data_IF_537001487269
#
_entry.id   IF_537001487269
#
_cell.length_a   1.000
_cell.length_b   1.000
_cell.length_c   1.000
_cell.angle_alpha   90.00
_cell.angle_beta   90.00
_cell.angle_gamma   90.00
#
_symmetry.space_group_name_H-M   'P 1'
#
loop_
_entity.id
_entity.type
_entity.pdbx_description
1 polymer ?
#
# COMPACT_ATOMS: atom_id res chain seq x y z
N UNK A 1 -2.97 32.54 12.23
CA UNK A 1 -1.39 31.71 11.68
C UNK A 1 -0.49 31.33 12.92
N UNK A 2 -0.13 31.35 14.06
CA UNK A 2 0.65 30.92 14.87
C UNK A 2 0.10 30.00 15.23
N UNK A 3 -1.04 30.09 15.47
CA UNK A 3 -1.80 29.24 16.09
C UNK A 3 -1.80 27.79 15.52
N UNK A 4 -1.98 27.64 14.35
CA UNK A 4 -2.49 27.29 13.29
C UNK A 4 -1.50 26.28 13.16
N UNK A 5 -0.25 27.13 12.97
CA UNK A 5 1.20 26.15 12.59
C UNK A 5 1.33 25.54 13.95
N UNK A 6 1.17 26.11 15.17
CA UNK A 6 1.33 24.84 16.52
C UNK A 6 0.49 23.86 16.49
N UNK A 7 -0.78 23.97 15.68
CA UNK A 7 -1.83 22.96 15.89
C UNK A 7 -1.35 21.78 14.65
N UNK A 8 -0.95 22.12 13.30
CA UNK A 8 -0.03 21.56 12.87
C UNK A 8 0.97 20.82 13.11
N UNK A 9 1.58 21.37 13.41
CA UNK A 9 3.16 20.84 14.38
C UNK A 9 2.75 19.50 15.47
N UNK A 10 1.56 19.58 15.94
CA UNK A 10 1.25 18.79 17.30
C UNK A 10 0.24 17.64 16.71
N UNK A 11 -0.54 18.05 15.88
CA UNK A 11 -1.37 16.85 15.05
C UNK A 11 -0.27 15.91 14.35
N UNK A 12 0.83 16.12 13.38
CA UNK A 12 1.56 15.53 12.55
C UNK A 12 2.61 14.78 13.83
N UNK A 13 3.05 15.63 14.41
CA UNK A 13 3.47 14.76 15.75
C UNK A 13 3.21 14.01 16.65
N UNK A 14 1.52 13.70 17.04
CA UNK A 14 0.97 13.18 17.64
C UNK A 14 0.75 11.85 16.79
N UNK A 15 0.62 12.01 15.43
CA UNK A 15 -0.16 10.97 14.59
C UNK A 15 1.21 10.38 14.40
N UNK A 16 2.64 10.81 13.99
CA UNK A 16 3.83 10.26 14.22
C UNK A 16 4.36 9.15 15.30
N UNK A 17 3.93 9.89 16.37
CA UNK A 17 4.21 9.38 17.42
C UNK A 17 3.48 7.94 18.01
N UNK A 18 2.16 8.09 17.66
CA UNK A 18 1.09 7.01 17.42
C UNK A 18 1.54 5.84 16.69
N UNK A 19 2.07 6.22 15.43
CA UNK A 19 2.50 4.96 14.42
C UNK A 19 3.19 4.06 14.94
N UNK A 20 4.20 5.10 15.31
CA UNK A 20 5.75 4.34 16.06
C UNK A 20 5.06 3.27 17.39
N UNK A 21 4.09 3.91 17.96
CA UNK A 21 3.64 2.58 18.88
C UNK A 21 2.83 1.52 18.31
N UNK A 22 1.92 2.05 17.38
CA UNK A 22 1.09 0.91 16.75
C UNK A 22 2.11 -0.39 16.46
N UNK A 23 2.57 0.24 15.50
CA UNK A 23 3.60 -0.68 14.76
C UNK A 23 4.41 -1.23 15.81
N UNK A 24 4.93 -0.88 16.69
CA UNK A 24 5.60 -1.51 17.92
C UNK A 24 4.62 -2.74 19.29
N UNK A 25 3.42 -2.13 19.41
CA UNK A 25 2.58 -2.73 20.21
C UNK A 25 2.20 -4.03 19.44
N UNK A 26 2.07 -4.33 18.02
CA UNK A 26 1.83 -5.14 16.58
C UNK A 26 2.94 -6.18 17.06
N UNK A 27 4.44 -5.55 16.39
CA UNK A 27 5.59 -6.43 16.57
C UNK A 27 5.76 -6.77 18.27
N UNK A 28 5.65 -6.20 18.98
CA UNK A 28 6.05 -6.89 20.05
C UNK A 28 5.44 -7.95 21.09
N UNK A 29 3.67 -7.54 20.80
CA UNK A 29 2.60 -8.59 21.16
C UNK A 29 3.41 -9.84 20.30
N UNK A 30 3.58 -10.00 19.00
CA UNK A 30 3.53 -10.62 18.15
C UNK A 30 5.17 -11.89 18.56
N UNK A 31 5.82 -10.62 18.57
CA UNK A 31 7.33 -11.49 18.99
C UNK A 31 7.47 -11.41 20.20
N UNK A 32 6.74 -11.53 21.11
CA UNK A 32 6.96 -12.02 22.78
C UNK A 32 6.03 -13.55 22.78
N UNK A 33 5.05 -13.15 22.74
CA UNK A 33 3.80 -14.32 22.35
C UNK A 33 3.84 -15.39 21.37
N UNK A 34 4.09 -15.24 20.37
CA UNK A 34 3.54 -15.78 18.59
C UNK A 34 4.90 -16.32 18.68
N UNK A 35 6.03 -16.02 18.53
CA UNK A 35 7.11 -16.51 17.86
C UNK A 35 8.14 -17.08 18.51
N UNK A 36 7.74 -17.40 20.29
CA UNK A 36 8.19 -18.46 20.71
C UNK A 36 7.30 -19.47 21.12
N UNK A 37 6.10 -19.54 20.70
CA UNK A 37 5.09 -20.42 21.21
C UNK A 37 5.28 -21.64 20.39
N UNK A 38 4.87 -22.75 20.89
CA UNK A 38 5.12 -24.42 20.40
C UNK A 38 3.73 -24.70 19.28
N UNK A 39 3.18 -23.16 18.71
CA UNK A 39 2.06 -23.59 17.61
C UNK A 39 2.70 -24.31 16.63
N UNK A 40 2.37 -24.74 15.90
CA UNK A 40 2.51 -25.71 14.51
C UNK A 40 2.73 -24.81 13.54
N UNK A 41 1.59 -23.41 13.46
CA UNK A 41 1.60 -22.34 12.28
C UNK A 41 2.26 -21.61 12.68
N UNK A 42 2.88 -20.82 13.65
CA UNK A 42 3.37 -19.99 13.76
C UNK A 42 3.66 -18.75 12.73
N UNK A 43 4.29 -19.03 11.53
CA UNK A 43 4.25 -18.47 10.27
C UNK A 43 2.75 -18.07 9.64
N UNK A 44 1.68 -18.70 9.77
CA UNK A 44 0.62 -18.16 9.76
C UNK A 44 0.14 -17.74 10.10
N UNK A 45 0.04 -17.83 11.53
CA UNK A 45 -0.36 -16.34 12.18
C UNK A 45 -0.01 -15.24 12.10
N UNK A 46 1.41 -15.14 11.52
CA UNK A 46 1.99 -13.60 11.50
C UNK A 46 1.80 -13.26 9.67
N UNK A 47 1.20 -14.52 8.85
CA UNK A 47 0.61 -13.88 7.51
C UNK A 47 -0.48 -13.42 7.86
N UNK A 48 -1.15 -13.90 9.05
CA UNK A 48 -2.85 -13.19 8.81
C UNK A 48 -2.71 -12.30 9.26
N UNK A 49 -2.30 -11.76 10.53
CA UNK A 49 -1.45 -10.28 11.09
C UNK A 49 -1.30 -9.01 9.67
N UNK A 50 -0.59 -9.68 8.98
CA UNK A 50 -0.08 -9.01 7.95
C UNK A 50 -0.81 -8.35 6.76
N UNK A 51 -1.75 -9.64 6.45
CA UNK A 51 -2.59 -9.41 5.25
C UNK A 51 -3.79 -9.02 6.17
N UNK A 52 -4.22 -8.89 7.07
CA UNK A 52 -5.16 -8.12 8.15
C UNK A 52 -4.98 -6.68 7.46
N UNK A 53 -3.63 -6.72 8.59
CA UNK A 53 -3.34 -5.31 8.68
C UNK A 53 -3.08 -4.74 7.09
N UNK A 54 -2.43 -5.20 6.05
CA UNK A 54 -2.65 -4.19 5.10
C UNK A 54 -4.26 -4.52 4.03
N UNK A 55 -4.43 -5.41 3.66
CA UNK A 55 -5.74 -5.37 2.84
C UNK A 55 -7.10 -4.99 3.01
N UNK A 56 -7.30 -4.95 4.64
CA UNK A 56 -8.45 -4.27 5.02
C UNK A 56 -7.78 -2.54 4.69
N UNK A 57 -6.87 -2.63 4.49
CA UNK A 57 -6.90 -0.69 4.73
C UNK A 57 -7.63 -0.07 3.65
N UNK A 58 -8.05 -1.00 2.03
CA UNK A 58 -8.75 -0.01 1.18
C UNK A 58 -10.25 0.21 1.67
N UNK A 59 -10.54 -0.93 2.17
CA UNK A 59 -11.86 -1.08 2.85
C UNK A 59 -12.41 0.07 4.24
N UNK A 60 -11.31 0.10 4.64
CA UNK A 60 -11.36 0.94 6.12
C UNK A 60 -10.97 2.28 5.68
N UNK A 61 -10.47 2.55 5.08
CA UNK A 61 -10.08 3.95 4.09
C UNK A 61 -11.47 4.35 3.60
N UNK A 62 -12.15 3.91 2.76
CA UNK A 62 -13.28 3.95 2.07
C UNK A 62 -13.99 4.30 3.17
N UNK A 63 -14.17 3.96 4.15
CA UNK A 63 -15.12 3.93 5.46
C UNK A 63 -14.67 4.75 5.80
N UNK A 64 -13.87 5.36 6.37
CA UNK A 64 -13.41 6.61 6.92
C UNK A 64 -13.16 7.61 5.87
N UNK A 65 -13.11 7.75 4.92
CA UNK A 65 -13.84 9.03 3.88
C UNK A 65 -15.07 9.17 4.01
N UNK A 66 -16.16 8.24 4.42
CA UNK A 66 -17.04 8.56 3.96
C UNK A 66 -18.45 8.38 5.68
N UNK A 67 -17.84 8.32 6.41
CA UNK A 67 -18.39 8.76 8.15
C UNK A 67 -18.25 9.83 8.52
N UNK A 68 -19.10 10.77 9.05
CA UNK A 68 -18.87 11.74 9.74
C UNK A 68 -17.99 12.03 11.32
N UNK A 69 -17.62 11.03 11.73
CA UNK A 69 -17.29 10.77 13.02
C UNK A 69 -15.83 10.02 12.55
N UNK A 70 -14.92 10.42 12.08
CA UNK A 70 -13.57 10.00 11.94
C UNK A 70 -13.17 9.47 13.58
N UNK A 71 -13.47 9.99 14.61
CA UNK A 71 -12.43 9.46 16.11
C UNK A 71 -13.54 7.92 16.28
N UNK A 72 -14.15 7.72 15.61
CA UNK A 72 -15.22 6.14 16.12
C UNK A 72 -13.82 5.17 15.44
N UNK A 73 -13.09 5.49 14.31
CA UNK A 73 -12.32 4.89 13.66
C UNK A 73 -11.00 4.44 14.91
N UNK A 74 -10.95 5.49 15.18
CA UNK A 74 -9.46 5.91 16.35
C UNK A 74 -9.73 4.83 17.61
N UNK A 75 -11.04 4.99 17.97
CA UNK A 75 -11.63 4.27 19.15
C UNK A 75 -11.91 2.83 19.11
N UNK A 76 -12.33 2.41 17.79
CA UNK A 76 -12.30 1.29 17.48
C UNK A 76 -11.00 0.13 17.17
N UNK A 77 -9.80 0.98 16.80
CA UNK A 77 -8.25 0.58 16.74
C UNK A 77 -8.05 0.45 18.24
N UNK A 78 -8.24 1.49 18.89
CA UNK A 78 -7.86 1.25 20.19
C UNK A 78 -8.24 0.62 20.95
N UNK A 79 -9.57 0.14 21.19
CA UNK A 79 -10.45 -1.34 21.73
C UNK A 79 -9.89 -2.40 21.36
N UNK A 80 -9.49 -2.65 19.53
CA UNK A 80 -8.89 -4.03 19.25
C UNK A 80 -7.58 -4.19 19.61
N UNK A 81 -6.76 -3.26 19.94
CA UNK A 81 -5.50 -3.24 20.48
C UNK A 81 -5.55 -3.68 21.69
N UNK A 82 -6.11 -3.02 22.56
CA UNK A 82 -5.98 -3.17 23.86
C UNK A 82 -6.83 -4.77 24.14
N UNK A 83 -7.90 -5.16 23.78
CA UNK A 83 -8.61 -6.41 23.83
C UNK A 83 -7.15 -7.23 23.22
N UNK A 84 -6.57 -6.89 22.00
CA UNK A 84 -5.42 -8.04 21.78
C UNK A 84 -4.22 -7.95 22.77
N UNK A 85 -4.00 -7.34 23.25
CA UNK A 85 -2.81 -6.90 24.25
C UNK A 85 -3.01 -7.99 25.56
N UNK A 86 -4.99 -7.86 26.04
CA UNK A 86 -5.15 -8.10 27.28
C UNK A 86 -5.38 -9.78 26.83
N UNK A 87 -5.28 -10.50 25.49
CA UNK A 87 -5.65 -11.52 25.12
C UNK A 87 -4.07 -12.18 25.05
N UNK A 88 -2.88 -11.50 25.06
CA UNK A 88 -1.54 -12.34 24.56
C UNK A 88 -1.27 -13.52 25.70
N UNK A 89 -1.60 -13.07 27.24
CA UNK A 89 -1.19 -14.21 27.61
C UNK A 89 -1.43 -15.54 27.52
N UNK A 90 -2.82 -15.32 26.65
CA UNK A 90 -3.94 -16.89 26.37
C UNK A 90 -3.30 -17.78 25.23
N UNK A 91 -2.61 -16.34 24.43
CA UNK A 91 -1.87 -16.77 22.66
C UNK A 91 -1.44 -18.31 23.19
N UNK A 92 -0.92 -19.39 23.70
CA UNK A 92 -0.42 -20.38 23.71
C UNK A 92 -1.23 -21.24 23.00
N UNK A 93 -2.66 -21.47 23.29
CA UNK A 93 -3.60 -22.33 22.62
C UNK A 93 -3.89 -21.43 20.74
N UNK A 94 -3.80 -22.20 19.66
CA UNK A 94 -3.57 -22.04 18.64
C UNK A 94 -5.03 -21.05 18.20
N UNK A 95 -6.42 -21.48 18.48
CA UNK A 95 -7.21 -20.35 18.54
C UNK A 95 -7.10 -18.87 19.09
N UNK A 96 -6.81 -18.81 20.25
CA UNK A 96 -6.27 -17.86 20.90
C UNK A 96 -5.28 -16.87 19.87
N UNK A 97 -4.39 -17.01 19.51
CA UNK A 97 -3.19 -16.46 18.47
C UNK A 97 -3.62 -16.18 17.61
N UNK A 98 -4.61 -17.13 16.96
CA UNK A 98 -5.09 -16.63 15.47
C UNK A 98 -6.21 -14.95 15.34
N UNK A 99 -7.15 -15.33 16.89
CA UNK A 99 -8.38 -14.04 17.40
C UNK A 99 -7.09 -13.09 17.68
N UNK A 100 -5.88 -13.20 18.33
CA UNK A 100 -4.46 -12.50 18.43
C UNK A 100 -4.50 -11.64 17.01
N UNK A 101 -3.77 -12.45 15.87
CA UNK A 101 -3.51 -11.99 15.05
C UNK A 101 -4.87 -11.32 13.90
N UNK A 102 -5.96 -11.56 14.53
CA UNK A 102 -7.00 -10.57 13.72
C UNK A 102 -7.20 -9.28 14.17
N UNK A 103 -7.06 -9.22 15.42
CA UNK A 103 -7.87 -7.97 16.73
C UNK A 103 -6.01 -7.05 16.53
N UNK A 104 -5.06 -7.77 16.25
CA UNK A 104 -3.85 -6.45 16.25
C UNK A 104 -3.93 -6.29 14.51
N UNK A 105 -3.87 -7.18 13.49
CA UNK A 105 -4.00 -6.92 11.87
C UNK A 105 -5.47 -6.08 11.93
N UNK A 106 -6.52 -5.81 12.06
CA UNK A 106 -7.33 -4.83 11.86
C UNK A 106 -7.49 -3.67 12.44
N UNK A 107 -6.79 -3.63 13.72
CA UNK A 107 -6.58 -2.55 14.81
C UNK A 107 -5.73 -1.33 14.16
N UNK A 108 -4.24 -2.27 13.82
CA UNK A 108 -3.08 -1.74 13.07
C UNK A 108 -3.76 -0.95 11.81
N UNK A 109 -4.58 -1.17 11.08
CA UNK A 109 -5.56 -1.40 10.00
C UNK A 109 -6.12 0.34 10.26
N UNK A 110 -6.77 0.15 10.89
CA UNK A 110 -7.81 1.20 11.31
C UNK A 110 -6.93 2.31 11.70
N UNK A 111 -5.85 2.25 12.91
CA UNK A 111 -5.36 3.58 12.74
C UNK A 111 -4.15 4.22 11.43
N UNK A 112 -3.76 2.85 11.03
CA UNK A 112 -3.18 3.28 9.64
C UNK A 112 -3.63 4.45 8.99
N UNK A 113 -5.29 4.16 8.54
CA UNK A 113 -6.07 4.78 7.72
C UNK A 113 -6.82 6.32 8.38
N UNK A 114 -7.04 6.12 9.60
CA UNK A 114 -7.36 7.47 10.24
C UNK A 114 -5.96 8.59 10.35
N UNK A 115 -4.61 7.66 10.85
CA UNK A 115 -3.47 8.91 11.40
C UNK A 115 -3.15 9.02 9.86
N UNK A 116 -3.05 8.23 8.64
CA UNK A 116 -2.63 8.85 7.46
C UNK A 116 -3.79 10.27 6.60
N UNK A 117 -4.89 9.70 6.86
CA UNK A 117 -6.13 10.26 6.36
C UNK A 117 -5.80 11.90 7.06
N UNK A 118 -5.79 11.95 8.60
CA UNK A 118 -5.84 12.71 9.11
C UNK A 118 -4.29 13.59 9.12
N UNK A 119 -3.54 13.17 8.98
CA UNK A 119 -1.97 13.77 8.65
C UNK A 119 -2.47 14.66 7.11
N UNK A 120 -2.84 14.06 6.10
CA UNK A 120 -2.94 14.04 4.66
C UNK A 120 -3.67 15.99 4.90
N UNK A 121 -4.98 15.25 5.30
CA UNK A 121 -6.02 16.10 5.02
C UNK A 121 -5.86 17.74 6.35
N UNK A 122 -5.12 17.94 6.95
CA UNK A 122 -4.74 18.66 8.53
C UNK A 122 -3.10 19.44 7.69
N UNK A 123 -2.81 18.66 6.92
CA UNK A 123 -1.51 19.41 6.25
C UNK A 123 -1.59 19.67 4.73
N UNK A 124 -2.85 19.63 4.22
CA UNK A 124 -3.23 20.17 2.85
C UNK A 124 -2.12 19.21 2.23
N UNK A 125 -1.91 18.03 2.39
CA UNK A 125 -0.88 16.99 1.79
C UNK A 125 0.71 17.51 2.01
N UNK A 126 0.96 18.41 2.56
CA UNK A 126 2.36 18.57 2.85
C UNK A 126 3.39 17.46 2.66
N UNK A 127 3.99 17.69 1.62
CA UNK A 127 5.18 15.80 1.39
C UNK A 127 5.96 15.80 2.78
N UNK A 128 6.70 16.64 3.58
CA UNK A 128 7.31 16.68 4.79
C UNK A 128 6.45 16.10 5.41
N UNK A 129 5.38 16.96 5.90
CA UNK A 129 4.25 16.01 7.00
C UNK A 129 4.21 14.62 6.72
N UNK A 130 3.56 14.04 5.35
CA UNK A 130 3.58 12.83 5.00
C UNK A 130 4.94 11.79 4.96
N UNK A 131 6.32 12.54 5.09
CA UNK A 131 7.31 11.57 5.16
C UNK A 131 7.51 10.99 6.24
N UNK A 132 7.42 12.34 7.80
CA UNK A 132 7.64 11.97 9.02
C UNK A 132 6.97 11.09 9.31
N UNK A 133 5.00 11.32 8.92
CA UNK A 133 4.13 10.21 9.47
C UNK A 133 4.68 8.93 9.10
N UNK A 134 4.80 8.75 7.90
CA UNK A 134 4.82 7.38 7.60
C UNK A 134 6.29 6.46 8.30
N UNK A 135 7.06 7.35 8.55
CA UNK A 135 8.66 7.15 8.84
C UNK A 135 8.55 6.47 10.34
N UNK A 136 8.05 6.60 11.16
CA UNK A 136 8.09 6.08 12.55
C UNK A 136 7.62 4.65 12.65
N UNK A 137 6.66 4.34 12.19
CA UNK A 137 6.22 3.18 12.34
C UNK A 137 7.47 1.90 12.08
N UNK A 138 8.00 2.56 11.29
CA UNK A 138 9.46 0.94 10.77
C UNK A 138 10.18 1.12 11.51
N UNK A 139 10.87 1.99 12.25
CA UNK A 139 11.71 2.30 14.03
C UNK A 139 10.72 1.61 14.93
N UNK A 140 9.28 2.23 15.19
CA UNK A 140 8.46 1.45 16.02
C UNK A 140 8.67 -0.31 16.08
N UNK A 141 7.94 -0.51 14.67
CA UNK A 141 8.27 -2.13 14.44
C UNK A 141 9.90 -2.76 15.22
N UNK A 142 11.27 -2.25 14.47
CA UNK A 142 12.03 -2.62 14.79
C UNK A 142 12.49 -2.50 16.41
N UNK A 143 12.17 -2.23 16.98
CA UNK A 143 12.00 -1.61 18.56
C UNK A 143 10.88 -2.78 18.88
N UNK A 144 9.40 -3.04 19.11
CA UNK A 144 9.16 -3.93 19.47
C UNK A 144 9.38 -5.40 18.69
N UNK A 145 9.98 -5.42 17.71
CA UNK A 145 10.79 -7.26 17.58
C UNK A 145 11.87 -7.05 18.13
N UNK A 146 12.55 -6.16 18.99
CA UNK A 146 13.70 -6.74 19.10
C UNK A 146 13.82 -6.84 20.54
N UNK A 147 13.27 -5.67 21.30
CA UNK A 147 13.01 -5.21 22.64
C UNK A 147 11.84 -5.71 23.47
N UNK A 148 11.10 -6.94 22.59
CA UNK A 148 10.14 -7.55 22.95
C UNK A 148 9.83 -8.06 24.76
N UNK A 149 8.76 -7.09 25.25
CA UNK A 149 8.37 -7.67 26.72
C UNK A 149 7.61 -6.91 26.81
N UNK A 150 6.85 -7.56 28.06
CA UNK A 150 5.51 -7.25 28.64
C UNK A 150 5.96 -5.61 29.31
N UNK A 151 6.95 -5.27 29.64
CA UNK A 151 6.98 -3.88 30.12
C UNK A 151 7.00 -3.17 29.13
N UNK A 152 7.75 -2.93 28.11
CA UNK A 152 7.71 -2.35 26.52
C UNK A 152 6.16 -2.28 25.87
N UNK A 153 5.53 -3.34 26.00
CA UNK A 153 4.33 -3.77 25.44
C UNK A 153 3.07 -2.43 26.19
N UNK A 154 3.16 -2.78 27.49
CA UNK A 154 2.41 -2.53 28.57
C UNK A 154 2.75 -0.91 27.95
N UNK A 155 4.18 -0.63 28.69
CA UNK A 155 4.27 0.89 28.53
C UNK A 155 4.01 1.69 26.81
N UNK A 156 4.31 1.18 25.52
CA UNK A 156 3.76 0.88 24.37
C UNK A 156 1.91 1.61 24.26
N UNK A 157 0.75 0.54 24.90
CA UNK A 157 0.04 0.19 24.96
C UNK A 157 -0.75 1.84 25.68
N UNK A 158 -0.23 2.04 26.71
CA UNK A 158 -0.24 3.34 27.82
C UNK A 158 -0.28 4.26 26.86
N UNK A 159 0.65 4.97 26.63
CA UNK A 159 1.20 5.26 25.69
C UNK A 159 0.48 6.00 24.90
N UNK A 160 -0.06 4.70 23.78
CA UNK A 160 -0.78 5.41 22.63
C UNK A 160 -2.55 5.29 23.27
N UNK A 161 -2.90 4.76 24.08
CA UNK A 161 -4.09 5.01 24.89
C UNK A 161 -4.40 6.33 25.28
N UNK A 162 -3.43 6.87 26.00
CA UNK A 162 -3.55 8.55 26.24
C UNK A 162 -2.98 9.68 25.47
N UNK A 163 -2.24 9.14 24.09
CA UNK A 163 -2.75 10.25 23.01
C UNK A 163 -3.73 9.98 22.01
N UNK A 164 -4.21 8.40 21.82
CA UNK A 164 -5.41 8.13 21.32
C UNK A 164 -6.82 9.17 22.04
N UNK A 165 -7.03 8.84 23.24
CA UNK A 165 -7.81 9.64 23.95
C UNK A 165 -7.65 11.60 23.88
N UNK A 166 -6.29 12.08 23.76
CA UNK A 166 -5.72 13.18 23.45
C UNK A 166 -6.57 13.74 22.46
N UNK A 167 -6.06 12.83 21.13
CA UNK A 167 -6.39 13.18 20.02
C UNK A 167 -7.97 13.01 19.68
N UNK A 168 -8.85 12.60 20.14
CA UNK A 168 -10.15 12.13 20.46
C UNK A 168 -10.89 13.71 20.93
N UNK A 169 -10.15 14.64 21.52
CA UNK A 169 -10.55 16.14 21.75
C UNK A 169 -10.42 16.77 20.76
N UNK A 170 -8.85 16.01 19.74
CA UNK A 170 -8.57 17.30 18.83
C UNK A 170 -10.02 17.83 17.93
N UNK A 171 -9.87 19.33 17.74
CA UNK A 171 -11.28 19.81 16.96
C UNK A 171 -11.16 18.90 15.14
N UNK A 172 -9.79 18.66 14.50
CA UNK A 172 -9.02 18.00 13.50
C UNK A 172 -9.86 16.58 13.46
N UNK A 173 -10.27 15.96 14.63
CA UNK A 173 -10.74 14.33 14.38
C UNK A 173 -12.12 14.77 14.35
N UNK A 174 -12.67 15.94 13.65
CA UNK A 174 -14.21 15.91 13.68
C UNK A 174 -14.17 16.95 12.26
N UNK A 175 -13.04 16.80 11.51
CA UNK A 175 -12.99 17.23 10.27
C UNK A 175 -13.57 16.44 8.83
N UNK A 176 -15.13 17.02 8.52
CA UNK A 176 -15.85 16.55 7.91
C UNK A 176 -15.43 17.10 6.20
N UNK A 177 -15.63 16.46 5.56
CA UNK A 177 -15.15 16.42 3.72
C UNK A 177 -16.02 18.10 3.71
N UNK A 178 -16.71 18.85 4.37
CA UNK A 178 -17.70 19.77 4.36
C UNK A 178 -16.72 20.75 4.93
N UNK A 179 -16.26 20.67 5.58
CA UNK A 179 -15.24 22.22 6.04
C UNK A 179 -14.46 22.94 5.19
N UNK A 180 -14.89 23.92 4.51
CA UNK A 180 -14.18 24.81 3.78
C UNK A 180 -12.80 25.50 3.79
N UNK A 181 -11.99 24.52 4.25
CA UNK A 181 -10.83 25.08 3.84
C UNK A 181 -10.76 24.54 2.35
N UNK A 182 -10.31 25.93 1.74
CA UNK A 182 -9.83 25.97 0.29
C UNK A 182 -8.78 24.93 0.33
N UNK A 183 -9.51 23.60 -0.03
CA UNK A 183 -8.07 22.77 -0.49
C UNK A 183 -7.27 23.33 -2.06
N UNK A 184 -6.33 23.60 -1.72
CA UNK A 184 -5.58 24.27 -2.97
C UNK A 184 -5.01 22.35 -4.01
N UNK A 185 -6.12 22.64 -4.78
CA UNK A 185 -6.27 21.58 -5.68
C UNK A 185 -5.03 21.86 -6.79
N UNK A 186 -4.34 20.98 -6.23
CA UNK A 186 -3.26 20.87 -6.82
C UNK A 186 -3.62 19.83 -8.58
N UNK A 187 -3.14 21.16 -9.40
CA UNK A 187 -3.78 20.45 -11.11
C UNK A 187 -2.79 18.74 -11.62
N UNK A 188 -3.13 18.30 -12.23
CA UNK A 188 -1.71 17.66 -12.73
C UNK A 188 -0.93 18.11 -13.55
N UNK A 189 -0.76 19.46 -13.74
CA UNK A 189 0.49 20.28 -14.94
C UNK A 189 1.38 20.16 -13.16
N UNK A 190 1.34 19.87 -12.02
CA UNK A 190 2.42 20.27 -11.08
C UNK A 190 3.03 18.92 -11.08
N UNK A 191 2.53 17.92 -11.71
CA UNK A 191 3.08 16.68 -11.68
C UNK A 191 3.80 16.42 -12.73
N UNK A 192 3.26 16.86 -14.16
CA UNK A 192 3.44 16.60 -15.27
C UNK A 192 3.60 17.78 -15.81
N UNK A 193 4.53 18.49 -16.16
CA UNK A 193 5.00 20.11 -16.75
C UNK A 193 4.52 20.13 -18.17
N UNK A 194 4.15 19.27 -18.86
CA UNK A 194 3.70 19.76 -20.47
C UNK A 194 2.75 19.83 -20.79
N UNK A 195 1.74 19.53 -19.12
CA UNK A 195 0.43 19.82 -19.42
C UNK A 195 -0.08 21.09 -18.64
N UNK A 196 1.04 21.95 -18.82
CA UNK A 196 0.71 23.09 -18.60
C UNK A 196 -0.59 23.89 -19.31
N UNK A 197 -0.78 23.57 -20.57
CA UNK A 197 -1.27 24.22 -21.59
C UNK A 197 -2.94 24.42 -21.32
N UNK A 198 -3.59 22.75 -20.07
CA UNK A 198 -4.73 22.63 -20.20
C UNK A 198 -4.99 23.54 -18.74
N UNK A 199 -3.95 23.89 -18.27
CA UNK A 199 -4.11 24.93 -16.57
C UNK A 199 -5.02 26.29 -17.41
N UNK A 200 -4.03 26.76 -18.43
CA UNK A 200 -5.22 27.88 -18.83
C UNK A 200 -6.25 27.68 -18.77
N UNK A 201 -7.46 26.93 -19.58
CA UNK A 201 -8.45 26.25 -19.87
C UNK A 201 -9.18 25.94 -18.37
N UNK A 202 -8.33 25.55 -17.37
CA UNK A 202 -9.57 25.29 -16.43
C UNK A 202 -9.12 26.54 -15.64
N UNK A 203 -8.54 27.64 -15.48
CA UNK A 203 -8.44 28.15 -14.73
C UNK A 203 -9.27 29.80 -15.33
N UNK A 204 -9.81 29.37 -16.58
CA UNK A 204 -10.82 30.39 -17.52
C UNK A 204 -11.87 29.76 -17.09
N UNK A 205 -12.44 28.40 -17.50
CA UNK A 205 -13.73 27.72 -17.08
C UNK A 205 -13.80 28.63 -15.33
N UNK A 206 -13.34 28.08 -14.26
CA UNK A 206 -13.34 28.57 -12.82
C UNK A 206 -13.61 29.96 -13.24
N UNK A 207 -12.64 30.92 -13.81
CA UNK A 207 -13.46 32.61 -13.38
C UNK A 207 -14.56 32.78 -13.66
N UNK A 208 -15.21 31.62 -14.63
CA UNK A 208 -16.28 32.22 -15.48
C UNK A 208 -17.47 31.45 -14.82
N UNK A 209 -17.03 30.38 -14.03
CA UNK A 209 -18.84 30.27 -13.75
C UNK A 209 -19.09 30.89 -12.26
N UNK A 210 -18.24 31.92 -11.40
CA UNK A 210 -18.74 32.03 -10.60
C UNK A 210 -18.88 31.32 -9.26
N UNK A 211 -18.15 29.88 -9.67
CA UNK A 211 -18.29 28.94 -8.96
C UNK A 211 -16.95 28.99 -7.83
N UNK A 212 -17.00 29.77 -6.90
CA UNK A 212 -16.22 29.89 -5.81
C UNK A 212 -16.83 28.89 -4.68
N UNK A 213 -17.99 28.70 -5.00
CA UNK A 213 -18.67 27.71 -3.65
C UNK A 213 -18.61 26.42 -3.68
N UNK A 214 -18.53 25.46 -5.16
CA UNK A 214 -18.60 24.15 -4.45
C UNK A 214 -17.72 23.12 -5.13
N UNK A 215 -16.81 23.50 -6.38
CA UNK A 215 -16.82 22.36 -6.91
C UNK A 215 -15.31 22.49 -7.10
N UNK A 216 -14.61 22.14 -6.64
CA UNK A 216 -13.38 21.54 -6.86
C UNK A 216 -13.84 20.26 -7.67
N UNK A 217 -14.04 21.07 -8.95
CA UNK A 217 -14.04 20.24 -10.61
C UNK A 217 -13.06 19.04 -10.09
N UNK A 218 -13.75 17.41 -9.46
CA UNK A 218 -12.72 16.58 -9.68
C UNK A 218 -11.69 16.80 -10.80
N UNK A 219 -10.52 16.98 -11.14
CA UNK A 219 -9.70 17.44 -12.29
C UNK A 219 -9.57 16.13 -13.35
N UNK A 220 -9.96 14.99 -12.72
CA UNK A 220 -10.38 13.95 -13.36
C UNK A 220 -11.40 14.19 -14.90
N UNK A 221 -12.28 15.38 -14.41
CA UNK A 221 -13.26 15.88 -15.48
C UNK A 221 -12.87 16.68 -16.30
N UNK A 222 -11.45 17.12 -16.34
CA UNK A 222 -10.63 17.70 -17.75
C UNK A 222 -9.78 16.49 -18.12
N UNK A 223 -9.46 15.63 -17.67
CA UNK A 223 -8.79 14.59 -18.07
C UNK A 223 -10.14 13.42 -18.11
N UNK A 224 -9.09 12.71 -19.39
CA UNK A 224 -10.38 11.57 -19.12
C UNK A 224 -9.78 10.53 -18.27
N UNK A 225 -10.93 10.54 -17.57
CA UNK A 225 -11.04 9.03 -16.20
C UNK A 225 -10.02 8.43 -16.17
N UNK A 226 -10.03 7.43 -17.34
CA UNK A 226 -9.24 6.54 -17.34
C UNK A 226 -7.23 6.80 -17.38
N UNK A 227 -7.44 8.06 -17.84
CA UNK A 227 -5.71 8.40 -17.87
C UNK A 227 -5.38 8.35 -16.61
N UNK A 228 -6.29 9.06 -15.43
CA UNK A 228 -5.89 9.08 -14.15
C UNK A 228 -5.78 7.84 -13.21
N UNK A 229 -6.87 7.07 -13.76
CA UNK A 229 -7.01 5.62 -12.62
C UNK A 229 -5.81 5.20 -13.58
N UNK A 230 -5.37 5.42 -14.82
CA UNK A 230 -4.00 4.53 -15.03
C UNK A 230 -2.86 4.68 -14.38
N UNK A 231 -2.53 6.59 -14.16
CA UNK A 231 -1.23 7.17 -12.96
C UNK A 231 -1.61 6.39 -11.75
N UNK A 232 -3.15 6.77 -11.52
CA UNK A 232 -3.15 5.87 -10.11
C UNK A 232 -2.37 4.49 -9.73
N UNK A 233 -3.17 3.27 -10.96
CA UNK A 233 -2.41 2.32 -10.94
C UNK A 233 -1.02 2.28 -11.04
N UNK A 234 -0.23 2.95 -11.61
CA UNK A 234 1.18 3.01 -12.15
C UNK A 234 1.67 3.54 -10.47
N UNK A 235 0.96 4.62 -9.75
CA UNK A 235 1.42 4.62 -8.64
C UNK A 235 1.65 3.23 -7.66
N UNK A 236 0.48 2.64 -7.94
CA UNK A 236 0.05 1.37 -7.04
C UNK A 236 1.24 0.37 -7.25
N UNK A 237 1.20 0.55 -8.69
CA UNK A 237 2.50 -0.37 -8.64
C UNK A 237 4.02 -0.03 -8.43
N UNK A 238 4.24 0.89 -8.52
CA UNK A 238 5.78 1.39 -8.25
C UNK A 238 5.90 1.50 -6.05
N UNK A 239 4.40 2.07 -5.53
CA UNK A 239 4.59 1.11 -4.09
C UNK A 239 5.25 -0.52 -3.94
N UNK A 240 4.40 -1.56 -4.74
CA UNK A 240 5.26 -2.74 -4.77
C UNK A 240 6.10 -2.98 -5.16
N UNK A 241 6.35 -2.23 -6.13
CA UNK A 241 8.52 -2.77 -6.64
C UNK A 241 8.88 -1.81 -5.52
N UNK A 242 8.96 -0.81 -5.12
CA UNK A 242 9.48 -0.11 -4.26
C UNK A 242 9.81 -0.94 -2.89
N UNK A 243 8.59 -1.21 -2.54
CA UNK A 243 8.55 -2.12 -1.01
C UNK A 243 9.15 -3.66 -1.61
N UNK A 244 9.31 -4.14 -2.66
CA UNK A 244 9.77 -5.57 -2.80
C UNK A 244 11.57 -5.38 -3.10
N UNK A 245 11.98 -3.88 -3.47
CA UNK A 245 13.35 -3.65 -3.32
C UNK A 245 13.98 -3.59 -2.07
N UNK A 246 13.03 -2.83 -0.99
CA UNK A 246 13.32 -2.69 -0.04
C UNK A 246 13.52 -3.58 0.73
N UNK A 247 12.91 -4.50 0.42
CA UNK A 247 13.12 -6.51 1.26
C UNK A 247 14.23 -6.98 0.73
N UNK A 248 14.86 -6.83 -0.82
CA UNK A 248 16.01 -7.16 -1.25
C UNK A 248 16.98 -7.14 -0.64
N UNK A 249 17.08 -5.67 -0.37
CA UNK A 249 18.25 -4.59 0.81
C UNK A 249 18.26 -5.26 1.83
N UNK A 250 16.95 -5.67 2.61
CA UNK A 250 16.97 -6.19 3.86
C UNK A 250 17.12 -7.64 3.94
N UNK A 251 17.43 -8.88 2.57
CA UNK A 251 17.38 -9.74 2.79
C UNK A 251 18.57 -10.27 2.42
N UNK A 252 19.52 -8.90 1.76
CA UNK A 252 20.93 -9.25 1.26
C UNK A 252 21.83 -9.48 2.95
N UNK A 253 21.13 -8.93 3.64
CA UNK A 253 22.21 -8.58 5.14
C UNK A 253 21.91 -9.69 5.98
N UNK A 254 22.73 -9.72 7.42
CA UNK A 254 22.85 -10.96 8.47
C UNK A 254 21.65 -10.02 9.28
N UNK A 255 20.24 -10.95 9.82
CA UNK A 255 19.53 -10.60 10.56
C UNK A 255 19.74 -10.80 11.89
N UNK A 256 20.69 -9.90 12.14
CA UNK A 256 21.52 -9.72 13.59
C UNK A 256 20.71 -8.53 14.48
N UNK A 257 20.36 -8.11 16.10
CA UNK A 257 19.42 -7.55 16.57
C UNK A 257 19.78 -5.85 16.21
N UNK A 258 21.40 -5.88 15.94
CA UNK A 258 21.82 -4.95 15.49
C UNK A 258 21.50 -4.40 14.31
N UNK A 259 21.79 -5.06 13.43
CA UNK A 259 20.80 -4.84 12.27
C UNK A 259 19.23 -4.37 11.61
N UNK A 260 18.86 -5.35 12.40
CA UNK A 260 17.21 -5.14 12.28
C UNK A 260 16.68 -3.44 13.07
N UNK A 261 17.82 -3.28 13.72
CA UNK A 261 17.45 -2.16 14.57
C UNK A 261 18.08 -0.76 13.59
N UNK A 262 19.22 -1.09 13.12
CA UNK A 262 19.72 -0.02 11.93
C UNK A 262 18.94 -0.17 10.78
N UNK A 263 18.45 -1.49 10.19
CA UNK A 263 17.37 -1.01 9.27
C UNK A 263 16.19 -0.74 9.34
N UNK A 264 15.71 -0.02 10.29
CA UNK A 264 14.41 -0.14 10.91
C UNK A 264 14.90 1.82 11.61
N UNK A 265 16.05 2.23 12.14
CA UNK A 265 16.55 3.62 11.75
C UNK A 265 16.52 4.03 10.30
N UNK A 266 17.38 3.41 9.41
CA UNK A 266 17.87 4.12 8.10
C UNK A 266 16.49 4.04 7.35
N UNK A 267 15.40 3.02 7.73
CA UNK A 267 14.07 3.17 7.02
C UNK A 267 13.20 4.32 7.32
N UNK A 268 13.55 4.62 8.41
CA UNK A 268 12.82 5.69 9.05
C UNK A 268 12.94 7.23 8.51
N UNK A 269 14.57 7.29 8.39
CA UNK A 269 15.19 8.64 8.25
C UNK A 269 15.02 8.79 6.70
N UNK A 270 14.89 7.14 5.84
CA UNK A 270 14.64 7.90 4.23
C UNK A 270 13.46 7.97 4.34
N UNK A 271 12.62 7.75 4.44
CA UNK A 271 10.90 8.03 4.72
C UNK A 271 10.71 9.35 5.17
N UNK A 272 11.39 10.48 6.23
CA UNK A 272 11.40 11.50 6.43
C UNK A 272 11.77 12.50 5.72
N UNK A 273 12.87 11.96 5.43
CA UNK A 273 14.13 12.72 4.90
C UNK A 273 13.83 12.93 2.88
N UNK A 274 12.92 11.83 2.30
CA UNK A 274 12.66 12.10 1.00
C UNK A 274 11.59 13.32 1.17
N UNK A 275 10.49 13.21 1.95
CA UNK A 275 9.41 14.39 1.85
C UNK A 275 10.05 15.46 2.07
N UNK A 276 11.63 16.25 2.92
CA UNK A 276 12.29 17.40 2.67
C UNK A 276 13.06 17.41 0.93
N UNK A 277 13.51 16.47 0.94
CA UNK A 277 14.50 16.10 -0.14
C UNK A 277 13.16 16.49 -1.40
N UNK A 278 11.91 16.01 -1.84
CA UNK A 278 11.13 16.24 -2.57
C UNK A 278 10.40 17.84 -2.54
N UNK A 279 10.24 18.50 -1.27
CA UNK A 279 9.81 19.59 -1.15
C UNK A 279 10.92 20.26 -1.82
N UNK A 280 11.60 20.19 -1.40
CA UNK A 280 13.34 21.33 -2.35
C UNK A 280 13.74 21.30 -3.07
N UNK A 281 14.22 19.91 -3.33
CA UNK A 281 14.62 19.45 -5.18
C UNK A 281 13.46 19.22 -6.24
N UNK A 282 12.55 19.58 -6.07
CA UNK A 282 11.11 18.59 -6.63
C UNK A 282 10.94 17.38 -6.62
N UNK A 283 9.37 17.07 -6.93
CA UNK A 283 8.87 15.73 -6.38
C UNK A 283 9.44 14.94 -7.53
N UNK A 284 9.38 15.12 -8.63
CA UNK A 284 9.35 14.22 -9.87
C UNK A 284 11.02 13.99 -9.46
N UNK A 285 11.77 14.72 -9.16
CA UNK A 285 13.51 14.69 -9.37
C UNK A 285 14.17 13.86 -8.45
N UNK A 286 13.71 14.54 -7.30
CA UNK A 286 13.67 13.56 -5.83
C UNK A 286 13.36 11.61 -6.07
N UNK A 287 12.05 11.52 -6.52
CA UNK A 287 12.08 10.11 -7.57
C UNK A 287 12.53 9.29 -7.57
N UNK A 288 13.17 10.03 -9.03
CA UNK A 288 14.38 9.08 -10.10
C UNK A 288 15.52 9.31 -9.29
N UNK A 289 16.25 10.52 -9.38
CA UNK A 289 17.15 10.23 -8.11
C UNK A 289 17.43 9.17 -6.93
N UNK A 290 16.50 9.23 -6.28
CA UNK A 290 16.71 8.36 -4.91
C UNK A 290 16.63 6.37 -5.70
N UNK A 291 15.39 6.89 -6.54
CA UNK A 291 14.82 5.33 -7.27
C UNK A 291 16.49 5.12 -7.99
N UNK A 292 17.43 5.84 -8.51
CA UNK A 292 18.50 5.54 -9.84
C UNK A 292 19.63 5.01 -8.52
N UNK A 293 19.63 5.52 -7.62
CA UNK A 293 20.76 5.55 -6.71
C UNK A 293 20.65 3.49 -5.78
N UNK A 294 18.95 3.80 -5.36
CA UNK A 294 19.14 2.10 -4.99
C UNK A 294 18.95 1.45 -6.01
N UNK A 295 18.67 1.42 -7.45
CA UNK A 295 19.24 0.18 -8.48
C UNK A 295 20.02 0.19 -8.98
N UNK A 296 21.28 1.53 -8.25
CA UNK A 296 22.37 1.36 -9.07
C UNK A 296 23.32 0.80 -8.12
N UNK A 297 22.85 0.90 -6.99
CA UNK A 297 23.66 -0.17 -5.87
C UNK A 297 23.45 -1.42 -5.87
N UNK A 298 22.05 -1.78 -6.55
CA UNK A 298 21.67 -3.42 -6.63
C UNK A 298 22.53 -3.55 -7.86
N UNK A 299 22.29 -3.38 -9.03
CA UNK A 299 23.12 -3.58 -10.07
C UNK A 299 24.81 -4.06 -9.97
N UNK A 300 25.58 -3.11 -8.87
CA UNK A 300 26.67 -2.67 -9.16
C UNK A 300 27.46 -3.66 -8.30
N UNK A 301 28.57 -4.04 -8.43
CA UNK A 301 29.26 -4.82 -7.00
C UNK A 301 29.30 -4.03 -5.67
N UNK A 302 28.59 -3.21 -5.58
CA UNK A 302 28.33 -2.51 -4.09
C UNK A 302 26.95 -3.36 -3.48
N UNK A 303 26.45 -3.79 -4.42
CA UNK A 303 25.06 -4.64 -3.41
C UNK A 303 25.87 -5.87 -2.63
N UNK A 304 27.20 -6.58 -2.57
CA UNK A 304 28.11 -6.93 -1.64
C UNK A 304 28.51 -6.54 -0.32
N UNK A 305 28.33 -5.25 -0.19
CA UNK A 305 28.76 -4.16 0.72
C UNK A 305 27.21 -4.37 1.76
N UNK A 306 27.05 -4.56 2.76
CA UNK A 306 26.36 -3.80 4.15
C UNK A 306 25.90 -2.78 4.33
N UNK A 307 27.13 -1.78 4.00
CA UNK A 307 26.98 -0.25 4.56
C UNK A 307 26.48 0.13 2.96
N UNK A 308 26.57 -0.08 1.58
CA UNK A 308 25.72 0.15 0.62
C UNK A 308 24.69 -0.12 0.20
N UNK A 309 24.34 -1.44 0.79
CA UNK A 309 22.95 -1.90 1.33
C UNK A 309 22.21 -1.34 1.81
N UNK A 310 22.09 -0.57 3.26
CA UNK A 310 21.82 0.32 4.03
C UNK A 310 21.79 1.68 3.19
N UNK A 311 22.61 2.31 2.28
CA UNK A 311 22.45 3.51 1.80
C UNK A 311 21.20 3.05 0.57
N UNK A 312 21.04 2.03 0.09
CA UNK A 312 20.06 1.71 -1.11
C UNK A 312 18.65 1.65 -0.13
N UNK A 313 18.50 1.26 0.90
CA UNK A 313 17.14 0.97 1.98
C UNK A 313 17.32 2.47 1.90
N UNK A 314 17.61 3.46 2.70
CA UNK A 314 17.74 4.89 2.62
C UNK A 314 16.59 5.46 1.36
N UNK A 315 17.62 5.67 0.01
CA UNK A 315 17.73 5.94 -1.15
C UNK A 315 16.02 5.62 -1.41
N UNK A 316 15.88 4.32 -1.76
CA UNK A 316 14.80 3.68 -1.63
C UNK A 316 12.87 3.99 -1.09
N UNK A 317 13.38 4.38 0.50
CA UNK A 317 12.47 4.81 1.16
C UNK A 317 12.20 5.80 1.42
N UNK A 318 13.02 6.76 0.69
CA UNK A 318 12.53 8.37 0.64
C UNK A 318 11.70 8.52 -0.49
N UNK A 319 11.68 7.25 -1.45
CA UNK A 319 10.39 7.46 -2.62
C UNK A 319 9.02 7.21 -1.63
N UNK A 320 9.17 6.62 -0.49
CA UNK A 320 7.76 6.53 0.22
C UNK A 320 6.94 7.88 0.31
N UNK A 321 7.32 8.68 0.86
CA UNK A 321 6.19 9.77 1.01
C UNK A 321 5.89 10.54 -0.69
N UNK A 322 6.51 10.59 -1.47
CA UNK A 322 6.60 10.91 -3.24
C UNK A 322 5.69 9.83 -3.85
N UNK A 323 4.75 8.58 -3.20
CA UNK A 323 3.85 7.95 -3.89
C UNK A 323 2.57 8.06 -3.17
N UNK A 324 2.83 8.58 -1.79
CA UNK A 324 1.71 8.59 -1.28
C UNK A 324 1.03 9.83 -1.58
N UNK A 325 2.34 10.99 -1.95
CA UNK A 325 1.71 12.73 -1.72
C UNK A 325 0.92 12.47 -3.62
N UNK A 326 1.31 11.62 -4.45
CA UNK A 326 0.88 11.76 -5.98
C UNK A 326 -0.34 10.57 -5.80
N UNK A 327 -0.84 10.00 -5.07
CA UNK A 327 -1.55 9.28 -4.95
C UNK A 327 -2.77 9.63 -4.49
N UNK A 328 -2.57 11.19 -3.28
CA UNK A 328 -3.62 11.36 -2.49
C UNK A 328 -4.19 13.18 -3.88
N UNK A 329 -3.32 13.20 -4.49
CA UNK A 329 -3.21 14.28 -5.61
C UNK A 329 -4.42 13.51 -7.23
N UNK A 330 -4.01 12.89 -6.95
CA UNK A 330 -4.26 12.16 -8.20
C UNK A 330 -6.27 11.71 -7.92
N UNK A 331 -6.08 11.35 -6.30
CA UNK A 331 -7.66 10.81 -6.24
C UNK A 331 -7.93 12.09 -4.62
N UNK A 332 -8.63 13.46 -4.67
CA UNK A 332 -8.81 13.98 -3.70
C UNK A 332 -9.89 13.62 -3.25
N UNK A 333 -9.96 13.72 -2.31
CA UNK A 333 -11.03 13.42 -0.94
C UNK A 333 -11.65 12.17 -0.84
N UNK A 334 -10.37 11.17 -1.28
CA UNK A 334 -10.44 9.74 -1.38
C UNK A 334 -9.33 9.63 -0.32
N UNK A 335 -8.53 10.16 0.63
CA UNK A 335 -7.17 10.42 0.97
C UNK A 335 -6.64 9.22 2.10
N UNK A 336 -8.36 8.21 2.48
CA UNK A 336 -8.06 7.36 3.26
C UNK A 336 -8.18 6.37 2.48
N UNK A 337 -8.91 5.94 1.69
CA UNK A 337 -9.11 5.15 0.40
C UNK A 337 -7.54 5.06 -0.06
N UNK A 338 -7.08 6.04 -0.67
CA UNK A 338 -5.77 6.38 -1.46
C UNK A 338 -4.63 5.70 -0.04
N UNK A 339 -4.41 6.11 1.27
CA UNK A 339 -3.67 5.23 1.77
C UNK A 339 -4.02 3.91 2.02
N UNK A 340 -5.50 3.73 2.34
CA UNK A 340 -5.40 1.80 2.23
C UNK A 340 -4.85 1.38 0.67
N UNK A 341 -5.06 1.68 -0.32
CA UNK A 341 -4.62 1.28 -1.38
C UNK A 341 -3.23 1.13 -1.81
N UNK A 342 -2.13 2.48 -1.49
CA UNK A 342 -1.06 2.23 -1.23
C UNK A 342 -0.21 1.28 -0.28
N UNK A 343 -1.25 0.82 1.12
CA UNK A 343 -0.54 0.04 1.63
C UNK A 343 -0.91 -1.08 1.17
N UNK A 344 -1.84 -1.84 0.98
CA UNK A 344 -2.52 -3.20 0.32
C UNK A 344 -1.33 -3.56 -0.67
N UNK A 345 -0.75 -2.50 -1.30
CA UNK A 345 0.50 -2.73 -1.74
C UNK A 345 2.00 -3.12 -1.58
N UNK A 346 2.13 -3.20 -0.38
CA UNK A 346 3.06 -3.67 0.14
C UNK A 346 3.18 -5.07 0.37
N UNK A 347 2.12 -5.90 0.28
CA UNK A 347 1.47 -7.06 0.56
C UNK A 347 2.81 -8.16 -0.29
N UNK A 348 3.01 -7.77 -1.30
CA UNK A 348 3.60 -8.74 -2.08
C UNK A 348 5.40 -8.88 -1.96
N UNK A 349 5.94 -7.42 -1.18
CA UNK A 349 6.72 -7.66 -0.78
C UNK A 349 7.13 -8.31 0.77
N UNK A 350 5.84 -8.33 1.66
CA UNK A 350 6.22 -8.53 2.69
C UNK A 350 6.01 -10.26 2.50
N UNK A 351 5.21 -10.85 1.28
CA UNK A 351 5.08 -12.02 1.26
C UNK A 351 6.84 -12.68 0.49
N UNK A 352 7.63 -11.97 0.00
CA UNK A 352 8.52 -12.31 -0.41
C UNK A 352 9.91 -12.43 0.74
N UNK A 353 9.66 -11.24 1.69
CA UNK A 353 9.97 -11.00 2.85
C UNK A 353 9.86 -12.57 4.00
N UNK A 354 8.82 -12.79 4.07
CA UNK A 354 8.71 -14.03 5.16
C UNK A 354 9.03 -15.48 4.16
N UNK A 355 9.32 -15.84 2.94
CA UNK A 355 9.73 -16.43 2.17
C UNK A 355 8.84 -17.36 2.24
N UNK A 356 7.78 -17.18 2.50
CA UNK A 356 6.15 -17.90 2.19
C UNK A 356 6.48 -18.77 1.11
N UNK A 357 6.74 -20.05 1.53
CA UNK A 357 6.19 -21.59 0.83
C UNK A 357 6.42 -21.11 -0.30
N UNK A 358 7.06 -21.99 -1.71
CA UNK A 358 6.72 -21.71 -3.03
C UNK A 358 4.94 -21.68 -3.75
N UNK A 359 4.39 -22.46 -2.97
CA UNK A 359 2.88 -21.96 -3.58
C UNK A 359 2.26 -21.03 -3.46
N UNK A 360 2.87 -19.87 -2.37
CA UNK A 360 1.49 -18.74 -1.82
C UNK A 360 1.99 -18.02 -2.52
N UNK A 361 3.58 -17.68 -2.81
CA UNK A 361 4.40 -16.57 -3.45
C UNK A 361 4.07 -16.63 -5.23
N UNK A 362 4.11 -17.85 -5.36
CA UNK A 362 3.72 -18.18 -6.76
C UNK A 362 2.41 -18.26 -7.48
N UNK A 363 1.36 -18.00 -6.24
CA UNK A 363 0.00 -17.66 -6.64
C UNK A 363 -0.38 -16.51 -6.44
N UNK A 364 0.28 -15.95 -5.52
CA UNK A 364 -0.16 -14.22 -5.33
C UNK A 364 0.58 -13.36 -6.50
N UNK A 365 1.49 -13.15 -6.46
CA UNK A 365 2.72 -12.59 -7.41
C UNK A 365 2.08 -12.58 -8.81
N UNK A 366 1.66 -14.18 -9.77
CA UNK A 366 1.35 -13.81 -11.11
C UNK A 366 -0.05 -13.36 -11.25
N UNK A 367 -1.06 -13.45 -9.78
CA UNK A 367 -2.23 -13.07 -9.63
C UNK A 367 -2.03 -11.63 -9.83
N UNK A 368 -1.31 -10.89 -8.84
CA UNK A 368 -1.61 -9.18 -8.78
C UNK A 368 -0.89 -8.97 -10.10
N UNK A 369 0.04 -9.22 -10.79
CA UNK A 369 0.95 -8.87 -12.25
C UNK A 369 0.09 -8.70 -13.33
N UNK A 370 -1.09 -10.29 -13.08
CA UNK A 370 -2.35 -10.16 -14.01
C UNK A 370 -3.02 -9.00 -13.52
N UNK A 371 -3.88 -9.22 -12.38
CA UNK A 371 -4.30 -8.10 -12.01
C UNK A 371 -4.37 -6.56 -12.45
N UNK A 372 -3.28 -6.14 -12.61
CA UNK A 372 -2.39 -4.58 -12.76
C UNK A 372 -2.29 -4.58 -14.22
N UNK A 373 -2.00 -5.34 -15.22
CA UNK A 373 -1.78 -5.79 -16.65
C UNK A 373 -3.22 -6.08 -17.29
N UNK A 374 -4.48 -6.60 -16.92
CA UNK A 374 -5.89 -6.31 -17.26
C UNK A 374 -6.22 -4.96 -17.04
N UNK A 375 -6.07 -4.51 -16.10
CA UNK A 375 -6.55 -3.47 -15.38
C UNK A 375 -6.15 -2.07 -16.42
N UNK A 376 -4.40 -2.30 -16.96
CA UNK A 376 -4.16 -1.38 -17.54
C UNK A 376 -4.35 -1.77 -19.36
N UNK A 377 -4.80 -2.81 -19.71
CA UNK A 377 -5.45 -2.89 -21.13
C UNK A 377 -6.99 -1.61 -20.82
N UNK A 378 -7.99 -3.04 -19.70
CA UNK A 378 -9.59 -2.34 -20.00
C UNK A 378 -9.25 -1.45 -20.06
N UNK A 379 -8.55 -0.31 -19.23
CA UNK A 379 -8.55 1.25 -18.92
C UNK A 379 -8.12 1.61 -20.31
N UNK A 380 -7.08 1.20 -21.07
CA UNK A 380 -6.89 2.00 -22.69
C UNK A 380 -8.08 1.62 -23.58
N UNK A 381 -8.92 0.37 -23.10
CA UNK A 381 -9.98 -0.09 -24.51
C UNK A 381 -11.21 -0.17 -24.30
N UNK A 382 -10.83 -0.08 -22.90
CA UNK A 382 -12.71 -0.04 -22.50
C UNK A 382 -13.88 1.11 -21.72
N UNK A 383 -13.44 2.22 -22.77
CA UNK A 383 -13.47 3.73 -21.92
C UNK A 383 -14.62 3.76 -21.45
N UNK A 384 -16.11 3.14 -21.45
CA UNK A 384 -16.96 3.34 -20.83
C UNK A 384 -17.78 2.46 -19.51
N UNK A 385 -17.09 1.87 -19.64
CA UNK A 385 -17.80 -0.08 -18.66
C UNK A 385 -16.85 0.37 -17.50
N UNK A 386 -17.17 1.13 -16.63
CA UNK A 386 -16.54 0.64 -15.38
C UNK A 386 -17.00 -0.81 -14.86
N UNK A 387 -18.21 -1.24 -14.62
CA UNK A 387 -18.62 -2.64 -14.45
C UNK A 387 -17.73 -3.86 -15.36
N UNK A 388 -17.22 -3.47 -16.25
CA UNK A 388 -15.99 -4.95 -16.69
C UNK A 388 -14.67 -4.90 -15.87
N UNK A 389 -14.49 -3.57 -15.54
CA UNK A 389 -13.10 -3.02 -15.00
C UNK A 389 -13.40 -4.17 -13.13
N UNK A 390 -14.34 -4.13 -12.83
CA UNK A 390 -14.81 -4.82 -11.38
C UNK A 390 -14.88 -6.12 -11.83
N UNK A 391 -15.45 -6.77 -12.80
CA UNK A 391 -15.66 -7.97 -13.44
C UNK A 391 -14.33 -8.74 -13.52
N UNK A 392 -13.20 -8.18 -14.36
CA UNK A 392 -12.03 -8.46 -14.66
C UNK A 392 -11.29 -8.89 -13.82
N UNK A 393 -11.20 -7.58 -12.00
CA UNK A 393 -10.73 -7.80 -11.04
C UNK A 393 -10.98 -9.36 -10.17
N UNK A 394 -12.63 -9.32 -10.28
CA UNK A 394 -13.27 -10.63 -9.83
C UNK A 394 -13.54 -11.73 -10.04
N UNK A 395 -13.09 -12.32 -11.55
CA UNK A 395 -12.55 -13.30 -12.36
C UNK A 395 -11.63 -13.51 -12.24
N UNK A 396 -10.45 -12.57 -11.91
CA UNK A 396 -8.69 -12.99 -11.90
C UNK A 396 -8.88 -13.58 -10.58
N UNK A 397 -9.45 -12.72 -9.61
CA UNK A 397 -9.33 -13.61 -7.91
C UNK A 397 -9.44 -14.98 -7.90
N UNK A 398 -10.60 -15.16 -8.80
CA UNK A 398 -11.42 -17.00 -8.54
C UNK A 398 -10.27 -17.95 -9.66
N UNK A 399 -10.24 -17.16 -11.39
CA UNK A 399 -9.55 -18.18 -12.02
C UNK A 399 -7.85 -18.16 -11.82
N UNK A 400 -7.46 -17.04 -11.71
CA UNK A 400 -5.69 -17.04 -11.29
C UNK A 400 -5.18 -17.66 -10.51
N UNK A 401 -6.04 -18.13 -9.71
CA UNK A 401 -5.79 -19.01 -8.49
C UNK A 401 -6.47 -20.12 -8.31
N UNK A 402 -6.91 -20.65 -9.36
CA UNK A 402 -7.29 -21.89 -9.87
C UNK A 402 -7.26 -22.48 -10.44
N UNK A 403 -6.26 -21.87 -11.43
CA UNK A 403 -5.83 -22.60 -12.49
C UNK A 403 -4.31 -22.72 -12.01
N UNK A 404 -3.70 -21.98 -11.39
CA UNK A 404 -2.46 -22.54 -10.70
C UNK A 404 -2.52 -22.95 -9.86
N UNK A 405 -3.50 -23.38 -8.80
CA UNK A 405 -3.42 -24.80 -7.56
C UNK A 405 -3.67 -26.06 -9.02
N UNK A 406 -4.83 -26.11 -9.95
CA UNK A 406 -4.57 -27.05 -10.31
C UNK A 406 -3.25 -27.65 -11.33
N UNK A 407 -2.70 -26.92 -11.84
CA UNK A 407 -1.21 -26.74 -12.60
C UNK A 407 0.11 -27.56 -11.18
N UNK A 408 0.14 -26.52 -10.48
CA UNK A 408 0.51 -27.00 -9.07
C UNK A 408 0.15 -28.40 -8.22
N UNK A 409 -0.65 -28.46 -8.75
CA UNK A 409 -1.20 -30.33 -8.17
C UNK A 409 -1.33 -31.69 -9.08
N UNK A 410 -0.57 -31.05 -10.51
CA UNK A 410 -0.64 -31.98 -11.57
C UNK A 410 1.25 -32.33 -11.37
N UNK A 411 1.03 -34.01 -11.71
CA UNK A 411 2.96 -34.35 -12.72
C UNK A 411 3.06 -34.16 -13.90
N UNK A 412 3.69 -33.79 -14.23
CA UNK A 412 3.82 -33.53 -16.14
C UNK A 412 4.93 -34.95 -15.98
N UNK A 413 4.81 -35.71 -17.19
CA UNK A 413 5.85 -36.45 -17.39
C UNK A 413 6.75 -36.19 -18.09
N UNK A 414 6.53 -34.15 -18.72
CA UNK A 414 7.35 -33.93 -19.45
C UNK A 414 6.80 -32.36 -19.60
N UNK A 415 7.89 -31.33 -19.45
CA UNK A 415 7.93 -29.81 -20.16
C UNK A 415 7.16 -29.59 -20.92
N UNK A 416 6.94 -30.11 -22.51
CA UNK A 416 5.90 -30.14 -23.30
C UNK A 416 5.04 -29.84 -22.70
N UNK A 417 4.43 -30.88 -21.95
CA UNK A 417 2.91 -31.72 -21.10
C UNK A 417 2.80 -30.55 -20.12
N UNK A 418 3.54 -29.58 -19.54
CA UNK A 418 3.20 -28.79 -18.33
C UNK A 418 3.07 -27.78 -19.66
N UNK A 419 3.68 -27.18 -20.54
CA UNK A 419 3.68 -25.87 -21.17
C UNK A 419 2.07 -25.92 -21.92
N UNK A 420 1.60 -27.16 -22.50
CA UNK A 420 0.50 -27.53 -23.42
C UNK A 420 -0.41 -27.28 -22.33
N UNK A 421 -0.64 -27.71 -20.90
CA UNK A 421 -1.50 -27.75 -19.57
C UNK A 421 -1.79 -26.54 -19.46
N UNK A 422 -0.32 -25.26 -19.40
CA UNK A 422 -0.64 -23.79 -19.08
C UNK A 422 -1.56 -23.41 -20.34
N UNK A 423 -0.99 -23.06 -21.30
CA UNK A 423 -1.25 -22.57 -22.56
C UNK A 423 -3.46 -23.04 -22.44
N UNK A 424 -3.65 -24.19 -22.39
CA UNK A 424 -4.66 -24.86 -22.38
C UNK A 424 -5.73 -24.00 -21.65
N UNK A 425 -5.30 -24.11 -20.24
CA UNK A 425 -5.63 -23.11 -19.20
C UNK A 425 -5.98 -22.20 -19.06
N UNK A 426 -4.98 -21.35 -20.25
CA UNK A 426 -5.22 -20.29 -19.99
C UNK A 426 -6.30 -19.87 -21.64
N UNK A 427 -6.53 -20.55 -22.40
CA UNK A 427 -7.29 -20.40 -23.20
C UNK A 427 -9.18 -21.07 -22.72
N UNK A 428 -9.19 -21.28 -21.48
CA UNK A 428 -10.13 -21.68 -20.61
C UNK A 428 -10.38 -20.62 -20.12
N UNK A 429 -9.56 -19.90 -19.28
CA UNK A 429 -9.84 -18.47 -18.69
C UNK A 429 -10.19 -17.42 -19.43
N UNK A 430 -9.68 -17.65 -20.60
CA UNK A 430 -9.89 -16.20 -21.62
C UNK A 430 -11.39 -16.72 -21.89
N UNK A 431 -11.96 -17.88 -22.02
CA UNK A 431 -13.12 -18.27 -22.52
C UNK A 431 -14.06 -17.68 -21.60
N UNK A 432 -14.26 -18.19 -20.33
CA UNK A 432 -14.53 -18.06 -19.67
C UNK A 432 -14.99 -16.06 -18.98
N UNK A 433 -13.59 -15.44 -19.25
CA UNK A 433 -14.00 -13.65 -19.08
C UNK A 433 -14.39 -13.12 -20.17
N UNK A 434 -14.43 -13.81 -21.56
CA UNK A 434 -14.67 -13.37 -22.50
C UNK A 434 -16.67 -13.27 -21.99
N UNK A 435 -17.03 -14.67 -21.64
CA UNK A 435 -18.27 -14.84 -21.10
C UNK A 435 -18.88 -13.82 -20.37
N UNK A 436 -17.86 -13.77 -19.68
CA UNK A 436 -18.35 -12.91 -18.06
C UNK A 436 -18.58 -11.37 -18.53
N UNK A 437 -17.63 -10.70 -19.45
CA UNK A 437 -17.62 -9.54 -20.34
C UNK A 437 -19.04 -9.15 -21.30
N UNK A 438 -19.33 -10.49 -21.63
CA UNK A 438 -20.50 -10.41 -22.58
C UNK A 438 -21.74 -9.62 -21.81
N UNK A 439 -21.47 -9.94 -20.29
CA UNK A 439 -23.00 -9.58 -19.66
C UNK A 439 -22.96 -8.03 -19.45
N UNK A 440 -21.53 -7.28 -19.52
CA UNK A 440 -21.80 -6.33 -19.30
C UNK A 440 -21.56 -5.70 -20.71
N UNK A 441 -20.71 -5.58 -21.57
CA UNK A 441 -21.10 -5.24 -22.65
C UNK A 441 -21.97 -5.07 -23.74
N UNK A 442 -22.63 -6.91 -23.84
CA UNK A 442 -23.40 -7.56 -25.16
C UNK A 442 -23.00 -7.58 -26.24
N UNK A 443 -21.89 -7.31 -26.21
CA UNK A 443 -21.00 -7.44 -28.12
C UNK A 443 -19.67 -8.33 -27.71
N UNK A 444 -20.59 -9.18 -28.41
CA UNK A 444 -19.58 -10.79 -28.23
C UNK A 444 -18.16 -10.52 -28.86
N UNK A 445 -18.35 -10.17 -29.83
CA UNK A 445 -16.42 -9.65 -30.77
C UNK A 445 -15.84 -9.20 -29.76
N UNK A 446 -16.39 -7.84 -29.17
CA UNK A 446 -15.76 -6.82 -28.67
C UNK A 446 -15.31 -7.31 -26.93
N UNK A 447 -15.90 -8.16 -26.48
CA UNK A 447 -16.03 -9.27 -25.34
C UNK A 447 -14.67 -10.15 -25.32
N UNK A 448 -14.57 -10.98 -26.59
CA UNK A 448 -13.85 -11.96 -26.91
C UNK A 448 -12.44 -11.17 -27.13
N UNK A 449 -12.35 -9.93 -27.94
CA UNK A 449 -10.75 -8.98 -28.16
C UNK A 449 -10.99 -8.78 -26.55
N UNK A 450 -11.58 -8.14 -26.24
CA UNK A 450 -10.86 -7.30 -24.85
C UNK A 450 -10.20 -8.40 -24.05
N UNK A 451 -10.64 -9.78 -23.28
CA UNK A 451 -10.45 -10.58 -23.04
C UNK A 451 -8.91 -11.19 -23.74
N UNK A 452 -9.00 -11.43 -24.83
CA UNK A 452 -7.93 -11.81 -25.70
C UNK A 452 -7.04 -10.97 -25.67
N UNK A 453 -6.90 -10.00 -25.54
CA UNK A 453 -6.26 -8.43 -25.34
C UNK A 453 -5.38 -8.96 -23.72
N UNK A 454 -6.51 -8.96 -22.90
CA UNK A 454 -6.18 -8.54 -21.32
C UNK A 454 -5.30 -10.08 -21.28
N UNK A 455 -5.29 -11.05 -21.29
CA UNK A 455 -4.69 -12.50 -21.08
C UNK A 455 -3.63 -12.70 -22.19
N UNK A 456 -3.83 -12.31 -23.18
CA UNK A 456 -2.59 -11.93 -23.94
C UNK A 456 -1.19 -11.38 -23.26
N UNK A 457 -1.66 -10.25 -23.03
CA UNK A 457 -0.55 -9.31 -21.96
C UNK A 457 -0.25 -9.56 -20.86
N UNK A 458 -1.05 -10.61 -19.93
CA UNK A 458 -0.56 -10.63 -19.08
C UNK A 458 0.41 -12.11 -19.11
N UNK A 459 -0.07 -12.82 -20.17
CA UNK A 459 0.76 -13.79 -20.21
C UNK A 459 2.06 -14.19 -20.92
N UNK A 460 2.28 -12.97 -21.60
CA UNK A 460 3.48 -12.31 -22.28
C UNK A 460 4.02 -11.82 -21.15
N UNK A 461 4.01 -11.29 -20.09
CA UNK A 461 4.79 -10.55 -18.95
C UNK A 461 4.74 -11.75 -18.20
N UNK A 462 4.43 -12.66 -17.86
CA UNK A 462 4.47 -13.97 -17.17
C UNK A 462 5.42 -14.72 -17.79
N UNK A 463 5.45 -14.69 -19.13
CA UNK A 463 6.60 -15.65 -20.09
C UNK A 463 8.11 -14.72 -20.09
N UNK A 464 7.63 -13.28 -20.43
CA UNK A 464 9.14 -12.65 -20.16
C UNK A 464 9.44 -12.63 -19.16
N UNK A 465 9.30 -12.97 -17.60
CA UNK A 465 9.32 -13.25 -16.23
C UNK A 465 10.29 -14.41 -16.24
N UNK A 466 9.78 -15.34 -16.86
CA UNK A 466 10.32 -17.09 -16.43
C UNK A 466 11.09 -16.86 -17.62
N UNK A 467 11.51 -16.16 -18.32
CA UNK A 467 12.64 -15.98 -19.58
C UNK A 467 13.82 -15.45 -19.09
N UNK A 468 13.40 -14.30 -17.47
CA UNK A 468 14.31 -13.48 -16.97
C UNK A 468 14.85 -14.34 -15.98
N UNK A 469 14.22 -14.93 -15.53
CA UNK A 469 14.67 -15.92 -14.16
C UNK A 469 15.75 -17.13 -14.87
N UNK A 470 15.53 -17.54 -16.02
CA UNK A 470 16.19 -18.59 -16.77
C UNK A 470 17.70 -17.65 -17.34
N UNK A 471 17.79 -16.55 -16.88
CA UNK A 471 18.74 -15.91 -17.67
C UNK A 471 19.97 -15.23 -16.67
N UNK A 472 18.61 -15.28 -15.14
CA UNK A 472 19.75 -14.93 -14.17
C UNK A 472 20.11 -16.05 -13.16
#
# INVERSE_FOLDING_TARGET
MMRDKLWLIHAVGTCSLMHFLVDGICACCLYLVVAPSTIADVVGVFIIYNVLAFLTQPMTGWITDHIAHKQWVLLTSMLLLTIAVGMAPLSAHPVTAFLLAVLLGIGNSLFHVWGGQLTTVSTQNDIRALGVFVSTGAFGLAIGMVFASWWLLFTMLIAYCLLAVVSLKSPYSALTPDDDMERSYYTLSSILPWLKKERSAYDYHLSNLEAKRSLAIPWYSLYNRHFVIFLFVLVIFFVAFRSSLSTVFTNGMEKTTDFILMAGLVAMLGKAAGGFIAKYAGVTKAFILMLAVAVGILVSPLSASAYALLVGLFAINCTMPVTLYWGNRLMPRNEGLVFGLLAAALIPAYLIGVGAHPPLTSLLWPLLVTIVIELLVLLSLAEHHTEVLWASVAMNVITNPLLNIIILNMTFSSFEAEMFTIVAGEFVVMAVEALFFYFFIRDKLVSTLLSLACNGCSFMAGLLYELYLLWC
#
